data_IF_611002424922
#
_entry.id   IF_611002424922
#
_cell.length_a   1.000
_cell.length_b   1.000
_cell.length_c   1.000
_cell.angle_alpha   90.00
_cell.angle_beta   90.00
_cell.angle_gamma   90.00
#
_symmetry.space_group_name_H-M   'P 1'
#
loop_
_entity.id
_entity.type
_entity.pdbx_description
1 polymer ?
#
# COMPACT_ATOMS: atom_id res chain seq x y z
N UNK A 1 -10.06 28.89 -20.13
CA UNK A 1 -9.46 27.75 -20.90
C UNK A 1 -10.33 26.61 -21.22
N UNK A 2 -10.37 26.74 -22.34
CA UNK A 2 -11.34 25.83 -23.26
C UNK A 2 -11.35 24.42 -23.20
N UNK A 3 -12.25 23.38 -23.43
CA UNK A 3 -12.00 21.94 -23.65
C UNK A 3 -10.93 21.67 -24.03
N UNK A 4 -10.60 22.15 -25.42
CA UNK A 4 -10.07 21.80 -26.50
C UNK A 4 -8.32 22.31 -26.10
N UNK A 5 -8.24 23.26 -25.34
CA UNK A 5 -6.82 23.53 -24.49
C UNK A 5 -6.72 22.78 -24.01
N UNK A 6 -7.33 22.39 -23.14
CA UNK A 6 -7.76 21.63 -21.53
C UNK A 6 -6.54 19.99 -22.36
N UNK A 7 -7.82 19.34 -22.97
CA UNK A 7 -7.09 18.22 -23.75
C UNK A 7 -5.91 18.59 -24.20
N UNK A 8 -5.31 19.42 -24.73
CA UNK A 8 -4.07 19.54 -25.19
C UNK A 8 -2.78 19.85 -23.86
N UNK A 9 -2.93 20.75 -23.47
CA UNK A 9 -2.36 20.56 -22.04
C UNK A 9 -2.35 19.17 -21.33
N UNK A 10 -3.46 18.32 -21.09
CA UNK A 10 -3.39 17.07 -20.29
C UNK A 10 -2.64 15.96 -21.41
N UNK A 11 -2.66 16.47 -22.69
CA UNK A 11 -1.87 15.64 -23.28
C UNK A 11 -0.24 15.71 -23.23
N UNK A 12 -0.04 17.29 -23.31
CA UNK A 12 1.48 17.37 -23.47
C UNK A 12 2.52 17.09 -21.77
N UNK A 13 0.83 17.57 -20.89
CA UNK A 13 1.73 17.30 -19.92
C UNK A 13 1.94 15.36 -19.39
N UNK A 14 1.03 14.37 -20.27
CA UNK A 14 1.41 13.30 -20.27
C UNK A 14 2.71 12.62 -21.36
N UNK A 15 2.42 13.22 -22.11
CA UNK A 15 3.71 12.65 -23.42
C UNK A 15 4.62 13.41 -22.67
N UNK A 16 5.04 14.74 -21.45
CA UNK A 16 6.15 14.73 -21.15
C UNK A 16 6.62 14.12 -19.59
N UNK A 17 5.48 13.52 -19.02
CA UNK A 17 5.59 13.01 -17.99
C UNK A 17 4.68 11.63 -17.92
N UNK A 18 4.35 10.70 -18.39
CA UNK A 18 3.78 9.07 -18.42
C UNK A 18 3.11 8.89 -17.65
N UNK A 19 3.84 9.45 -16.05
CA UNK A 19 3.51 8.88 -14.89
C UNK A 19 2.45 9.71 -13.78
N UNK A 20 2.28 11.08 -14.44
CA UNK A 20 1.58 11.68 -13.88
C UNK A 20 0.12 11.16 -13.31
N UNK A 21 -0.55 11.43 -12.34
CA UNK A 21 -1.61 11.29 -11.65
C UNK A 21 -2.42 11.82 -12.07
N UNK A 22 -4.03 11.31 -12.58
CA UNK A 22 -4.75 12.37 -12.57
C UNK A 22 -5.31 13.71 -12.03
N UNK A 23 -4.35 13.22 -10.66
CA UNK A 23 -5.13 14.27 -9.60
C UNK A 23 -3.88 15.34 -9.77
N UNK A 24 -2.36 15.19 -9.74
CA UNK A 24 -1.66 16.06 -10.46
C UNK A 24 -1.54 16.90 -11.29
N UNK A 25 -2.24 16.18 -12.82
CA UNK A 25 -2.40 16.97 -13.88
C UNK A 25 -3.93 18.15 -13.33
N UNK A 26 -4.77 17.10 -12.57
CA UNK A 26 -6.10 17.93 -12.22
C UNK A 26 -5.77 19.29 -11.26
N UNK A 27 -4.98 19.28 -10.46
CA UNK A 27 -3.56 20.26 -9.83
C UNK A 27 -3.30 21.66 -10.37
N UNK A 28 -3.03 20.89 -11.27
CA UNK A 28 -2.32 22.14 -11.81
C UNK A 28 -2.70 22.76 -12.97
N UNK A 29 -3.90 22.07 -13.11
CA UNK A 29 -4.80 22.71 -14.89
C UNK A 29 -6.27 23.80 -13.29
N UNK A 30 -6.21 23.50 -12.62
CA UNK A 30 -7.17 23.95 -11.19
C UNK A 30 -8.87 23.40 -12.14
N UNK A 31 -8.57 22.27 -12.23
CA UNK A 31 -10.11 21.63 -12.81
C UNK A 31 -10.19 20.07 -11.91
N UNK A 32 -11.56 19.73 -11.79
CA UNK A 32 -11.68 18.27 -11.29
C UNK A 32 -11.11 17.31 -11.70
N UNK A 33 -10.62 16.38 -11.08
CA UNK A 33 -9.99 15.07 -11.17
C UNK A 33 -10.94 14.34 -12.47
N UNK A 34 -12.66 14.21 -12.27
CA UNK A 34 -13.03 13.92 -13.36
C UNK A 34 -13.28 14.49 -14.34
N UNK A 35 -13.05 15.47 -14.36
CA UNK A 35 -12.93 16.79 -15.78
C UNK A 35 -11.62 15.33 -16.23
N UNK A 36 -10.45 15.76 -15.91
CA UNK A 36 -9.41 15.36 -16.38
C UNK A 36 -9.52 13.81 -16.95
N UNK A 37 -10.02 12.99 -16.22
CA UNK A 37 -10.72 11.60 -16.63
C UNK A 37 -10.89 11.64 -18.14
N UNK A 38 -12.39 12.40 -18.25
CA UNK A 38 -13.02 12.83 -19.30
C UNK A 38 -12.40 13.15 -20.54
N UNK A 39 -11.16 13.93 -20.07
CA UNK A 39 -10.07 14.58 -21.37
C UNK A 39 -9.29 13.07 -21.59
N UNK A 40 -9.06 13.14 -20.62
CA UNK A 40 -7.51 11.54 -21.06
C UNK A 40 -8.85 10.40 -22.02
N UNK A 41 -9.74 10.31 -21.58
CA UNK A 41 -10.95 9.23 -22.33
C UNK A 41 -10.76 9.60 -23.88
N UNK A 42 -10.69 11.15 -24.20
CA UNK A 42 -11.23 11.73 -25.38
C UNK A 42 -10.13 11.75 -26.43
N UNK A 43 -8.74 11.72 -25.78
CA UNK A 43 -7.24 11.64 -26.12
C UNK A 43 -7.35 9.79 -26.53
N UNK A 44 -7.58 9.28 -26.33
CA UNK A 44 -7.14 7.85 -26.68
C UNK A 44 -6.34 7.23 -25.50
N UNK A 45 -6.04 7.39 -24.72
CA UNK A 45 -3.96 7.48 -23.73
C UNK A 45 -5.32 6.88 -22.61
N UNK A 46 -6.30 5.70 -22.83
CA UNK A 46 -6.93 5.03 -21.35
C UNK A 46 -5.70 3.83 -22.15
N UNK A 47 -4.98 3.23 -20.96
CA UNK A 47 -4.34 1.97 -20.54
C UNK A 47 -6.18 1.38 -20.03
N UNK A 48 -6.65 1.33 -20.91
CA UNK A 48 -7.71 0.27 -20.49
C UNK A 48 -7.74 -0.93 -19.53
N UNK A 49 -6.27 -1.06 -19.08
CA UNK A 49 -6.32 -2.45 -18.81
C UNK A 49 -5.16 -2.41 -17.14
N UNK A 50 -5.27 -1.07 -16.30
CA UNK A 50 -4.81 -1.50 -15.12
C UNK A 50 -5.40 -0.54 -14.28
N UNK A 51 -7.23 -1.52 -14.30
CA UNK A 51 -7.33 -1.44 -12.81
C UNK A 51 -8.98 -1.82 -13.52
N UNK A 52 -9.49 -3.50 -13.62
CA UNK A 52 -10.41 -4.27 -14.06
C UNK A 52 -10.59 -4.40 -12.66
N UNK A 53 -11.88 -4.15 -12.04
CA UNK A 53 -12.56 -4.69 -10.85
C UNK A 53 -12.71 -6.24 -11.19
N UNK A 54 -12.39 -6.87 -10.18
CA UNK A 54 -12.39 -8.17 -9.42
C UNK A 54 -14.26 -8.41 -9.46
N UNK A 55 -15.06 -9.06 -10.43
CA UNK A 55 -16.26 -9.43 -9.78
C UNK A 55 -16.31 -10.59 -11.01
N UNK A 56 -16.15 -11.60 -10.34
CA UNK A 56 -16.63 -12.84 -11.09
C UNK A 56 -18.02 -12.93 -12.05
N UNK A 57 -17.79 -13.12 -12.57
CA UNK A 57 -19.02 -12.94 -13.75
C UNK A 57 -18.86 -14.41 -14.15
N UNK A 58 -19.73 -15.13 -14.06
CA UNK A 58 -18.85 -17.04 -14.44
C UNK A 58 -19.45 -16.64 -15.98
N UNK A 59 -18.32 -17.35 -16.47
CA UNK A 59 -18.23 -17.69 -18.42
C UNK A 59 -18.09 -18.99 -18.57
N UNK A 60 -18.83 -19.74 -19.02
CA UNK A 60 -18.22 -20.93 -19.81
C UNK A 60 -16.72 -20.95 -20.80
N UNK A 61 -16.38 -22.15 -20.71
CA UNK A 61 -15.14 -22.10 -21.88
C UNK A 61 -15.32 -21.89 -22.99
N UNK A 62 -15.23 -21.38 -23.92
CA UNK A 62 -14.80 -21.27 -25.41
C UNK A 62 -13.65 -21.56 -26.27
N UNK A 63 -13.55 -22.05 -27.01
CA UNK A 63 -12.27 -23.24 -27.84
C UNK A 63 -11.19 -22.34 -27.67
N UNK A 64 -10.41 -22.02 -27.99
CA UNK A 64 -8.62 -21.79 -28.33
C UNK A 64 -9.02 -22.43 -30.28
N UNK A 65 -8.51 -21.36 -31.68
CA UNK A 65 -8.13 -21.71 -32.28
C UNK A 65 -6.77 -21.06 -32.96
N UNK A 66 -5.87 -21.78 -32.89
CA UNK A 66 -4.64 -21.29 -33.39
C UNK A 66 -4.67 -20.70 -34.53
N UNK A 67 -4.16 -19.83 -34.97
CA UNK A 67 -3.82 -18.85 -35.98
C UNK A 67 -2.33 -18.12 -36.08
N UNK A 68 -2.03 -18.21 -36.94
CA UNK A 68 -0.25 -17.47 -36.75
C UNK A 68 0.09 -16.53 -37.93
N UNK A 69 0.95 -15.99 -37.52
CA UNK A 69 1.83 -15.05 -38.54
C UNK A 69 1.38 -13.37 -38.31
N UNK A 70 2.95 -13.22 -38.16
CA UNK A 70 4.15 -12.95 -38.62
C UNK A 70 4.68 -11.68 -38.80
N UNK A 71 5.77 -11.71 -38.49
CA UNK A 71 6.97 -10.08 -38.66
C UNK A 71 7.84 -9.81 -38.00
N UNK A 72 8.80 -9.53 -38.21
CA UNK A 72 10.09 -9.29 -37.43
C UNK A 72 10.63 -8.01 -38.23
N UNK A 73 11.01 -7.17 -36.95
CA UNK A 73 11.99 -6.03 -37.56
C UNK A 73 12.77 -6.16 -36.06
N UNK A 74 14.00 -6.50 -36.11
CA UNK A 74 15.19 -5.62 -34.90
C UNK A 74 15.52 -4.30 -34.88
N UNK A 75 14.84 -3.39 -33.99
CA UNK A 75 15.60 -2.71 -33.37
C UNK A 75 15.78 -2.44 -31.83
N UNK A 76 16.92 -2.31 -31.33
CA UNK A 76 17.50 -1.82 -29.96
C UNK A 76 17.05 -2.16 -28.44
N UNK A 77 17.80 -2.56 -28.02
CA UNK A 77 17.53 -2.71 -26.49
C UNK A 77 18.64 -1.95 -25.79
N UNK A 78 18.00 -1.13 -25.02
CA UNK A 78 18.32 -0.18 -24.50
C UNK A 78 17.65 -0.02 -23.25
N UNK A 79 17.44 -0.85 -22.14
CA UNK A 79 16.65 -0.70 -21.20
C UNK A 79 17.72 -0.17 -20.02
N UNK A 80 17.92 0.98 -20.35
CA UNK A 80 18.85 1.94 -19.08
C UNK A 80 18.14 2.42 -18.60
N UNK A 81 17.36 1.52 -17.57
CA UNK A 81 16.31 2.02 -16.48
C UNK A 81 17.31 2.84 -15.66
N UNK A 82 16.93 4.06 -15.50
CA UNK A 82 17.08 5.27 -15.09
C UNK A 82 17.15 4.97 -13.49
N UNK A 83 18.07 5.62 -12.07
CA UNK A 83 18.07 5.09 -11.27
C UNK A 83 16.24 5.89 -10.40
N UNK A 84 15.96 7.13 -10.99
CA UNK A 84 14.68 7.63 -11.18
C UNK A 84 13.70 6.59 -11.73
N UNK A 85 13.87 5.79 -12.72
CA UNK A 85 12.65 5.13 -13.25
C UNK A 85 12.75 3.38 -12.51
N UNK A 86 13.76 3.12 -11.55
CA UNK A 86 13.55 2.08 -10.34
C UNK A 86 13.03 2.57 -9.10
N UNK A 87 13.38 3.95 -8.71
CA UNK A 87 12.85 4.50 -7.35
C UNK A 87 11.45 4.22 -7.57
N UNK A 88 10.44 4.98 -8.54
CA UNK A 88 9.76 5.06 -9.42
C UNK A 88 8.51 3.41 -9.01
N UNK A 89 9.55 2.66 -9.96
CA UNK A 89 9.00 1.20 -9.74
C UNK A 89 8.87 0.58 -8.23
N UNK A 90 9.85 1.10 -7.52
CA UNK A 90 10.31 0.84 -5.82
C UNK A 90 8.99 1.44 -5.12
N UNK A 91 8.69 2.67 -5.40
CA UNK A 91 7.97 3.44 -4.60
C UNK A 91 6.04 3.01 -5.15
N UNK A 92 6.09 2.53 -6.35
CA UNK A 92 4.68 1.89 -6.98
C UNK A 92 4.37 0.92 -6.43
N UNK A 93 5.63 -0.27 -5.36
CA UNK A 93 5.35 -0.78 -4.75
C UNK A 93 4.98 -1.07 -2.80
N UNK A 94 5.37 0.00 -2.26
CA UNK A 94 5.24 0.55 -1.03
C UNK A 94 3.62 0.87 -0.76
N UNK A 95 3.18 0.04 -0.09
CA UNK A 95 1.74 0.09 0.63
C UNK A 95 1.97 0.79 1.59
N UNK A 96 0.92 1.44 1.76
CA UNK A 96 0.66 2.83 3.14
C UNK A 96 1.27 2.11 4.43
N UNK A 97 1.20 1.09 4.48
CA UNK A 97 1.31 0.16 5.58
C UNK A 97 2.88 -0.27 5.40
N UNK A 98 3.87 -0.68 4.02
CA UNK A 98 4.77 -0.24 3.76
C UNK A 98 5.79 0.90 4.57
N UNK A 99 5.02 2.12 4.31
CA UNK A 99 5.41 3.35 4.39
C UNK A 99 5.75 3.69 5.82
N UNK A 100 4.22 3.36 6.86
CA UNK A 100 4.08 3.14 8.28
C UNK A 100 5.31 2.20 8.82
N UNK A 101 5.69 1.20 8.56
CA UNK A 101 6.78 0.33 9.04
C UNK A 101 8.08 0.36 8.53
N UNK A 102 8.08 1.33 7.66
CA UNK A 102 9.74 1.92 7.19
C UNK A 102 9.82 3.53 7.81
N UNK A 103 8.79 4.39 8.35
CA UNK A 103 8.80 5.24 9.21
C UNK A 103 8.82 4.71 10.19
N UNK A 104 8.60 3.66 11.14
CA UNK A 104 8.79 3.34 12.86
C UNK A 104 9.90 2.59 12.51
N UNK A 105 10.76 1.73 11.50
CA UNK A 105 12.04 1.18 11.52
C UNK A 105 13.14 2.37 11.37
N UNK A 106 12.83 3.50 10.66
CA UNK A 106 14.01 4.71 10.47
C UNK A 106 13.82 5.31 12.13
N UNK A 107 13.08 5.43 12.59
CA UNK A 107 12.48 6.31 13.87
C UNK A 107 13.30 4.80 14.63
N UNK A 108 13.27 3.87 14.83
CA UNK A 108 14.00 3.21 15.65
C UNK A 108 15.67 2.76 15.48
N UNK A 109 16.14 2.74 14.24
CA UNK A 109 16.91 2.97 13.80
C UNK A 109 17.52 4.43 14.59
N UNK A 110 17.38 5.94 14.43
CA UNK A 110 17.47 6.90 14.84
C UNK A 110 18.12 6.70 16.02
N UNK A 111 17.65 5.86 17.28
CA UNK A 111 18.00 5.89 18.37
C UNK A 111 18.23 4.88 18.51
N UNK A 112 19.17 4.17 17.61
CA UNK A 112 20.28 2.96 17.65
C UNK A 112 19.53 1.52 17.81
N UNK A 113 17.96 1.64 18.30
CA UNK A 113 17.37 0.33 18.41
C UNK A 113 16.82 -0.46 17.51
N UNK A 114 16.83 -1.86 17.48
CA UNK A 114 16.73 -2.96 16.48
C UNK A 114 15.59 -3.78 17.25
N UNK A 115 14.26 -4.23 16.28
CA UNK A 115 13.21 -4.53 16.85
C UNK A 115 13.55 -6.22 17.00
N UNK A 116 13.43 -6.38 18.18
CA UNK A 116 12.97 -7.96 18.61
C UNK A 116 12.30 -8.85 17.44
N UNK A 117 12.21 -10.27 17.88
CA UNK A 117 11.19 -10.92 17.22
C UNK A 117 10.17 -10.90 17.50
N UNK A 118 9.51 -10.10 18.80
CA UNK A 118 8.17 -10.41 18.77
C UNK A 118 7.67 -8.91 18.54
N UNK A 119 8.54 -7.94 18.31
CA UNK A 119 8.34 -6.27 17.67
C UNK A 119 8.58 -6.79 16.54
N UNK A 120 9.32 -7.17 14.97
CA UNK A 120 9.43 -7.56 14.20
C UNK A 120 7.69 -8.71 13.97
N UNK A 121 7.12 -9.18 14.72
CA UNK A 121 5.65 -9.86 14.38
C UNK A 121 4.53 -8.60 14.43
N UNK A 122 4.48 -7.91 15.70
CA UNK A 122 3.83 -6.63 15.46
C UNK A 122 4.12 -5.85 14.24
N UNK A 123 4.43 -5.62 13.78
CA UNK A 123 5.71 -4.46 12.76
C UNK A 123 4.93 -5.35 11.36
N UNK A 124 4.88 -6.59 11.45
CA UNK A 124 4.12 -7.53 10.35
C UNK A 124 3.18 -6.94 10.46
N UNK A 125 1.57 -7.29 11.70
CA UNK A 125 0.66 -7.08 12.05
C UNK A 125 0.49 -5.40 11.56
N UNK A 126 1.11 -4.56 12.23
CA UNK A 126 0.63 -3.32 12.17
C UNK A 126 0.75 -2.79 10.47
N UNK A 127 1.60 -3.34 9.58
CA UNK A 127 1.44 -3.42 7.95
C UNK A 127 0.40 -3.40 7.23
N UNK A 128 -0.17 -4.63 7.72
CA UNK A 128 -1.45 -5.52 6.96
C UNK A 128 -2.50 -4.41 7.97
N UNK A 129 -2.73 -3.97 9.09
CA UNK A 129 -3.97 -3.27 9.37
C UNK A 129 -3.54 -1.99 8.72
N UNK A 130 -2.34 -1.44 8.40
CA UNK A 130 -2.62 0.26 7.75
C UNK A 130 -2.83 -0.34 6.15
N UNK A 131 -3.10 -1.22 5.67
CA UNK A 131 -3.01 -1.56 4.30
C UNK A 131 -4.54 -1.59 4.59
N UNK A 132 -5.51 -2.50 5.02
CA UNK A 132 -6.43 -2.71 5.92
C UNK A 132 -7.69 -1.84 5.92
N UNK A 133 -7.09 -0.46 6.51
CA UNK A 133 -7.54 1.02 6.50
C UNK A 133 -7.70 1.74 5.65
N UNK A 134 -6.66 1.56 4.82
CA UNK A 134 -5.98 2.42 3.65
C UNK A 134 -6.92 2.02 2.29
N UNK A 135 -7.52 0.59 2.44
CA UNK A 135 -8.05 0.09 1.38
C UNK A 135 -9.65 0.56 1.74
N UNK A 136 -10.06 0.10 2.75
CA UNK A 136 -10.93 0.65 3.36
C UNK A 136 -11.69 2.12 3.11
N UNK A 137 -10.74 3.17 3.35
CA UNK A 137 -11.08 4.18 3.51
C UNK A 137 -11.50 4.58 2.02
N UNK A 138 -10.63 3.98 0.98
CA UNK A 138 -10.35 4.35 -0.11
C UNK A 138 -11.83 3.99 -1.03
N UNK A 139 -11.97 3.11 -0.46
CA UNK A 139 -14.03 2.36 -1.11
C UNK A 139 -14.81 3.21 -0.57
N UNK A 140 -14.87 3.66 1.05
CA UNK A 140 -15.62 4.51 1.35
C UNK A 140 -15.43 5.78 0.39
N UNK A 141 -14.38 6.21 0.58
CA UNK A 141 -14.24 8.17 -0.29
C UNK A 141 -14.75 7.69 -1.89
N UNK A 142 -15.08 6.49 -2.04
CA UNK A 142 -15.57 6.47 -3.62
C UNK A 142 -17.16 6.11 -3.47
N UNK A 143 -17.23 5.48 -2.33
CA UNK A 143 -19.10 5.01 -2.26
C UNK A 143 -19.73 6.10 -1.35
N UNK A 144 -19.19 7.15 -0.50
CA UNK A 144 -19.49 8.31 0.20
C UNK A 144 -19.69 7.56 1.35
N UNK A 145 -20.63 8.56 2.43
CA UNK A 145 -20.41 8.46 3.52
C UNK A 145 -21.37 7.82 4.28
N UNK A 146 -22.71 7.82 3.44
CA UNK A 146 -23.96 7.60 3.93
C UNK A 146 -24.65 7.21 2.23
N UNK A 147 -25.43 5.52 2.69
CA UNK A 147 -26.37 5.33 2.00
C UNK A 147 -27.72 6.28 1.85
N UNK A 148 -28.21 6.04 0.57
CA UNK A 148 -29.72 6.63 0.23
C UNK A 148 -30.87 5.59 0.54
N UNK A 149 -32.14 6.14 1.39
CA UNK A 149 -32.70 5.63 2.43
C UNK A 149 -33.16 4.18 1.35
N UNK A 150 -33.63 2.83 1.71
CA UNK A 150 -33.92 1.80 0.96
C UNK A 150 -35.00 1.87 0.98
N UNK A 151 -35.71 3.04 1.09
CA UNK A 151 -37.76 3.64 1.09
C UNK A 151 -37.53 4.78 1.18
N UNK A 152 -38.68 4.88 0.36
CA UNK A 152 -38.99 6.58 0.07
C UNK A 152 -39.37 7.10 1.65
N UNK A 153 -38.52 8.02 1.45
CA UNK A 153 -38.60 8.67 2.82
C UNK A 153 -38.33 8.27 4.37
N UNK A 154 -37.38 6.87 4.35
CA UNK A 154 -36.63 6.84 5.58
C UNK A 154 -35.28 7.34 5.29
N UNK A 155 -34.88 6.89 6.78
CA UNK A 155 -33.72 7.72 7.40
C UNK A 155 -32.52 7.06 6.21
N UNK A 156 -31.42 8.06 6.26
CA UNK A 156 -30.21 7.48 5.45
C UNK A 156 -29.24 6.74 6.68
N UNK A 157 -29.01 5.84 5.51
CA UNK A 157 -27.81 4.53 6.75
C UNK A 157 -26.28 5.05 6.29
N UNK A 158 -25.67 5.07 7.87
CA UNK A 158 -23.73 5.49 7.51
C UNK A 158 -23.53 4.39 6.47
N UNK A 159 -22.41 4.76 5.89
CA UNK A 159 -21.57 3.09 5.57
C UNK A 159 -21.00 2.28 6.07
N UNK A 160 -21.14 1.11 5.92
CA UNK A 160 -20.56 -0.14 7.06
C UNK A 160 -18.89 0.12 7.58
N UNK A 161 -18.51 0.26 6.41
CA UNK A 161 -17.48 0.67 6.61
C UNK A 161 -16.48 1.70 7.20
N UNK A 162 -17.19 2.25 7.93
CA UNK A 162 -16.93 3.18 8.77
C UNK A 162 -16.86 2.97 10.29
N UNK A 163 -17.67 1.79 10.47
CA UNK A 163 -17.57 1.23 12.00
C UNK A 163 -16.04 -0.07 11.56
N UNK A 164 -16.11 -0.38 10.84
CA UNK A 164 -14.88 -1.18 10.34
C UNK A 164 -13.43 -0.60 10.45
N UNK A 165 -13.48 0.56 9.62
CA UNK A 165 -12.26 1.61 9.46
C UNK A 165 -12.26 1.68 11.42
N UNK A 166 -13.36 2.15 12.40
CA UNK A 166 -12.79 2.51 13.69
C UNK A 166 -12.36 1.75 14.35
N UNK A 167 -12.92 0.30 14.52
CA UNK A 167 -12.32 -0.59 14.86
C UNK A 167 -10.81 -1.18 14.69
N UNK A 168 -10.40 -0.98 12.98
CA UNK A 168 -9.21 -1.26 12.50
C UNK A 168 -7.86 0.21 13.25
N UNK A 169 -8.93 1.03 13.43
CA UNK A 169 -7.90 2.16 14.12
C UNK A 169 -7.66 1.67 15.16
N UNK A 170 -8.58 1.37 15.83
CA UNK A 170 -8.27 1.00 17.55
C UNK A 170 -7.39 -0.39 18.04
N UNK A 171 -7.50 -1.32 16.65
CA UNK A 171 -6.47 -2.17 16.49
C UNK A 171 -4.77 -1.66 16.20
N UNK A 172 -4.98 -0.99 15.58
CA UNK A 172 -3.92 -0.05 14.95
C UNK A 172 -2.93 0.60 16.11
N UNK A 173 -4.16 1.34 16.90
CA UNK A 173 -3.50 2.09 18.15
C UNK A 173 -2.86 1.04 19.03
N UNK A 174 -3.74 -0.18 19.39
CA UNK A 174 -2.79 -1.09 20.18
C UNK A 174 -1.89 -1.93 19.98
N UNK A 175 -1.76 -1.87 18.41
CA UNK A 175 -0.69 -2.75 18.04
C UNK A 175 0.88 -2.03 18.03
N UNK A 176 0.57 -0.90 17.50
CA UNK A 176 1.43 0.62 18.12
C UNK A 176 1.98 0.71 19.27
N UNK A 177 1.19 0.82 20.30
CA UNK A 177 1.59 0.43 22.12
C UNK A 177 2.33 -0.76 22.61
N UNK A 178 2.32 -1.52 21.85
CA UNK A 178 3.26 -2.56 22.17
C UNK A 178 4.12 -2.82 21.52
N UNK A 179 4.93 -1.51 20.76
CA UNK A 179 6.21 -1.43 20.53
C UNK A 179 6.75 -0.55 21.06
N UNK A 180 7.85 -1.26 21.44
CA UNK A 180 8.38 -0.19 22.59
C UNK A 180 9.47 0.43 22.34
N UNK A 181 9.56 2.14 22.03
CA UNK A 181 10.58 2.43 21.53
C UNK A 181 12.04 2.77 22.64
N UNK A 182 11.85 2.82 24.16
CA UNK A 182 12.82 3.20 25.23
C UNK A 182 13.90 1.92 25.09
N UNK A 183 15.26 2.14 25.34
CA UNK A 183 16.16 1.38 25.59
C UNK A 183 15.97 0.56 27.25
N UNK A 184 15.42 -0.29 27.22
CA UNK A 184 14.57 -0.80 28.63
C UNK A 184 13.91 -1.89 28.60
N UNK A 185 14.27 -3.19 27.88
CA UNK A 185 13.72 -4.71 28.48
C UNK A 185 14.82 -5.26 27.66
N UNK A 186 15.64 -5.97 28.70
CA UNK A 186 16.82 -7.48 28.49
C UNK A 186 16.39 -8.12 27.21
N UNK A 187 16.72 -8.26 26.24
CA UNK A 187 16.18 -9.01 24.99
C UNK A 187 16.00 -10.83 25.61
N UNK A 188 15.04 -11.30 25.39
CA UNK A 188 14.26 -12.89 26.03
C UNK A 188 15.03 -13.51 25.57
N UNK A 189 15.41 -13.42 24.49
CA UNK A 189 16.58 -14.59 24.04
C UNK A 189 17.79 -14.97 24.64
N UNK A 190 18.64 -13.42 25.22
CA UNK A 190 19.47 -13.36 25.53
C UNK A 190 19.50 -13.64 27.09
N UNK A 191 18.29 -13.14 28.09
CA UNK A 191 17.68 -13.56 28.96
C UNK A 191 17.90 -15.19 29.46
N UNK A 192 17.44 -15.40 28.32
CA UNK A 192 16.69 -17.46 28.35
C UNK A 192 18.47 -18.00 28.26
N UNK A 193 19.38 -17.43 27.56
CA UNK A 193 20.70 -17.99 27.43
C UNK A 193 21.13 -17.87 28.88
N UNK A 194 21.36 -16.38 29.36
CA UNK A 194 22.23 -16.03 30.57
C UNK A 194 21.34 -17.21 31.70
N UNK A 195 20.21 -17.25 31.82
CA UNK A 195 19.85 -17.76 32.69
C UNK A 195 19.74 -19.53 32.57
N UNK A 196 19.66 -19.95 32.02
CA UNK A 196 20.26 -21.45 31.31
C UNK A 196 22.25 -21.68 31.93
N UNK A 197 22.82 -20.50 31.33
CA UNK A 197 24.25 -20.18 31.89
C UNK A 197 24.62 -20.43 33.72
N UNK A 198 23.98 -19.03 34.24
CA UNK A 198 23.72 -18.95 35.54
C UNK A 198 23.16 -20.11 36.13
N UNK A 199 21.77 -21.33 35.79
CA UNK A 199 21.51 -22.49 36.20
C UNK A 199 22.68 -23.40 36.33
N UNK A 200 23.39 -23.89 35.04
CA UNK A 200 24.39 -25.00 34.79
C UNK A 200 25.19 -24.81 35.52
N UNK A 201 25.90 -23.32 35.74
CA UNK A 201 27.07 -22.80 36.74
C UNK A 201 26.59 -23.29 38.29
N UNK A 202 25.63 -22.73 38.32
CA UNK A 202 24.94 -22.82 40.48
C UNK A 202 25.20 -24.73 40.31
N UNK A 203 24.37 -25.25 39.35
CA UNK A 203 24.37 -26.89 39.73
C UNK A 203 25.69 -27.39 39.64
N UNK A 204 26.96 -26.74 38.97
CA UNK A 204 28.15 -27.57 39.05
C UNK A 204 28.63 -27.38 40.56
N UNK A 205 28.61 -25.82 40.91
CA UNK A 205 28.85 -25.41 41.97
C UNK A 205 28.34 -26.37 43.48
N UNK A 206 26.83 -26.62 43.44
CA UNK A 206 26.50 -27.81 44.14
C UNK A 206 26.76 -28.96 44.10
N UNK A 207 26.94 -29.32 42.78
CA UNK A 207 27.57 -30.92 42.51
C UNK A 207 29.20 -31.09 43.11
N UNK A 208 29.56 -29.64 43.56
CA UNK A 208 31.00 -29.49 43.86
C UNK A 208 31.98 -30.61 43.02
N UNK A 209 31.92 -30.59 41.62
CA UNK A 209 32.88 -30.44 40.78
C UNK A 209 33.83 -28.82 40.38
N UNK A 210 34.38 -28.45 41.11
CA UNK A 210 35.69 -27.53 41.27
C UNK A 210 36.83 -28.02 41.22
#
# INVERSE_FOLDING_TARGET
>A
MTPDERKQAVKAMLDDDPSLSQWAIARRLGVSQRTVSRDMAAIGRVSANRFVANRPKAARPQTVSSQVSGGMTRAAPVTSITPEGIAALMDFHLTPGDKLVAAIRAELDSNGLEPDAREAGLLAQVRETADIIAAAQQRLDADGLVFAPAAKGGPPRPHPLLAEIRGQRVVLARLLSQINMEEGSKNPVKQKAANTRWRARNMQREAGIG
#
